data_IF_264350211103
#
_entry.id   IF_264350211103
#
_cell.length_a   1.000
_cell.length_b   1.000
_cell.length_c   1.000
_cell.angle_alpha   90.00
_cell.angle_beta   90.00
_cell.angle_gamma   90.00
#
_symmetry.space_group_name_H-M   'P 1'
#
loop_
_entity.id
_entity.type
_entity.pdbx_description
1 polymer ?
#
# COMPACT_ATOMS: atom_id res chain seq x y z
N UNK A 1 -2.90 -17.42 2.25
CA UNK A 1 -2.99 -15.82 2.95
C UNK A 1 -3.84 -16.32 4.04
N UNK A 2 -4.98 -16.97 4.19
CA UNK A 2 -5.58 -16.76 5.21
C UNK A 2 -5.21 -17.48 6.81
N UNK A 3 -4.34 -18.32 6.76
CA UNK A 3 -3.46 -18.57 7.72
C UNK A 3 -2.40 -17.40 8.65
N UNK A 4 -1.83 -16.73 7.61
CA UNK A 4 -1.00 -15.57 7.73
C UNK A 4 -2.69 -14.38 8.86
N UNK A 5 -3.53 -13.87 8.15
CA UNK A 5 -4.49 -12.84 8.36
C UNK A 5 -4.99 -13.49 9.82
N UNK A 6 -5.42 -14.90 10.16
CA UNK A 6 -5.49 -15.70 11.36
C UNK A 6 -4.57 -15.40 12.38
N UNK A 7 -3.39 -15.33 11.96
CA UNK A 7 -2.36 -15.26 12.87
C UNK A 7 -1.88 -13.81 12.95
N UNK A 8 -2.42 -12.64 12.12
CA UNK A 8 -2.24 -11.75 12.68
C UNK A 8 -3.23 -11.10 13.87
N UNK A 9 -4.28 -11.82 13.39
CA UNK A 9 -5.73 -11.30 14.69
C UNK A 9 -5.78 -12.05 15.47
N UNK A 10 -4.67 -13.43 15.96
CA UNK A 10 -4.34 -13.61 17.61
C UNK A 10 -3.30 -13.25 17.85
N UNK A 11 -2.44 -12.63 16.95
CA UNK A 11 -1.24 -11.62 17.71
C UNK A 11 -2.31 -10.33 18.51
N UNK A 12 -2.78 -9.40 17.42
CA UNK A 12 -3.42 -8.55 18.11
C UNK A 12 -4.14 -8.41 19.38
N UNK A 13 -4.93 -9.38 19.07
CA UNK A 13 -5.97 -10.35 20.54
C UNK A 13 -4.77 -10.23 21.82
N UNK A 14 -3.72 -10.98 21.16
CA UNK A 14 -2.79 -11.60 22.50
C UNK A 14 -2.36 -10.23 23.45
N UNK A 15 -2.02 -9.57 22.83
CA UNK A 15 -1.16 -8.44 23.06
C UNK A 15 -2.28 -7.60 23.59
N UNK A 16 -3.35 -6.87 22.64
CA UNK A 16 -3.88 -5.85 22.89
C UNK A 16 -5.02 -5.75 24.39
N UNK A 17 -5.27 -7.53 24.35
CA UNK A 17 -5.99 -7.42 25.54
C UNK A 17 -5.74 -8.02 27.09
N UNK A 18 -4.29 -8.00 27.11
CA UNK A 18 -3.66 -7.85 28.05
C UNK A 18 -2.85 -7.27 28.62
N UNK A 19 -2.81 -6.69 29.30
CA UNK A 19 -1.56 -5.66 30.03
C UNK A 19 -0.61 -6.07 30.26
N UNK A 20 -0.26 -7.18 30.60
CA UNK A 20 1.05 -8.06 31.32
C UNK A 20 1.89 -8.23 29.99
N UNK A 21 0.80 -8.53 29.58
CA UNK A 21 1.14 -9.41 27.64
C UNK A 21 1.92 -8.11 26.51
N UNK A 22 1.54 -7.15 26.96
CA UNK A 22 1.52 -5.63 26.14
C UNK A 22 2.89 -5.28 26.95
N UNK A 23 3.25 -5.11 28.11
CA UNK A 23 4.26 -5.13 29.04
C UNK A 23 5.09 -5.47 29.04
N UNK A 24 5.04 -6.84 28.76
CA UNK A 24 5.92 -7.62 28.44
C UNK A 24 6.48 -7.81 27.30
N UNK A 25 6.41 -7.29 26.04
CA UNK A 25 6.48 -7.06 24.93
C UNK A 25 7.02 -6.00 24.80
N UNK A 26 6.65 -5.12 25.37
CA UNK A 26 7.68 -3.72 25.33
C UNK A 26 8.79 -3.51 25.98
N UNK A 27 9.37 -4.35 27.19
CA UNK A 27 10.26 -4.39 28.30
C UNK A 27 11.86 -5.45 26.70
N UNK A 28 11.00 -6.15 26.49
CA UNK A 28 11.57 -7.06 25.41
C UNK A 28 11.74 -5.88 23.95
N UNK A 29 10.64 -5.27 23.42
CA UNK A 29 11.23 -4.63 22.56
C UNK A 29 12.16 -3.37 22.65
N UNK A 30 12.63 -2.90 24.43
CA UNK A 30 13.38 -2.01 24.73
C UNK A 30 14.51 -2.89 24.35
N UNK A 31 15.06 -3.85 24.21
CA UNK A 31 15.95 -4.76 23.99
C UNK A 31 16.47 -4.95 22.50
N UNK A 32 15.66 -4.83 21.53
CA UNK A 32 15.76 -5.11 20.56
C UNK A 32 15.53 -3.73 19.89
N UNK A 33 14.64 -2.90 19.83
CA UNK A 33 14.14 -1.88 19.31
C UNK A 33 13.78 -0.83 19.65
N UNK A 34 14.91 0.60 19.59
CA UNK A 34 14.94 1.69 20.10
C UNK A 34 13.90 2.21 20.26
N UNK A 35 12.99 2.30 19.56
CA UNK A 35 11.58 2.71 19.89
C UNK A 35 10.47 1.44 19.88
N UNK A 36 9.58 1.30 21.23
CA UNK A 36 8.82 0.38 21.03
C UNK A 36 7.37 0.31 19.92
N UNK A 37 7.32 -0.76 19.53
CA UNK A 37 6.35 -0.40 18.69
C UNK A 37 4.93 -1.42 19.30
N UNK A 38 3.89 -0.42 18.93
CA UNK A 38 2.56 -1.25 19.26
C UNK A 38 2.20 -2.45 17.84
N UNK A 39 1.46 -3.34 18.28
CA UNK A 39 1.10 -4.37 17.37
C UNK A 39 -0.52 -3.77 16.90
N UNK A 40 -0.84 -3.73 15.62
CA UNK A 40 -1.60 -2.59 15.65
C UNK A 40 -2.80 -3.99 14.11
N UNK A 41 -4.36 -3.74 14.45
CA UNK A 41 -5.33 -4.77 14.03
C UNK A 41 -5.28 -4.99 12.05
N UNK A 42 -5.23 -6.12 11.63
CA UNK A 42 -5.09 -6.12 10.70
C UNK A 42 -6.54 -6.28 10.02
N UNK A 43 -7.42 -4.72 9.83
CA UNK A 43 -8.44 -4.70 9.25
C UNK A 43 -8.87 -5.43 7.56
N UNK A 44 -9.22 -6.49 7.77
CA UNK A 44 -9.44 -7.39 6.21
C UNK A 44 -10.18 -6.27 5.47
N UNK A 45 -10.62 -5.34 5.11
CA UNK A 45 -11.05 -4.67 3.84
C UNK A 45 -10.10 -3.09 3.66
N UNK A 46 -9.27 -3.11 4.39
CA UNK A 46 -8.65 -1.88 4.56
C UNK A 46 -6.73 -2.45 4.43
N UNK A 47 -6.18 -2.21 2.92
CA UNK A 47 -4.64 -2.43 2.99
C UNK A 47 -3.53 -1.78 3.66
N UNK A 48 -4.08 -0.22 3.92
CA UNK A 48 -3.68 1.09 5.36
C UNK A 48 -3.26 0.02 6.32
N UNK A 49 -4.25 -0.65 7.08
CA UNK A 49 -4.19 -0.97 8.12
C UNK A 49 -4.24 -2.41 8.37
N UNK A 50 -3.95 -3.38 7.32
CA UNK A 50 -2.87 -4.36 6.75
C UNK A 50 -1.61 -4.18 6.77
N UNK A 51 -1.19 -3.40 6.08
CA UNK A 51 0.05 -2.63 5.90
C UNK A 51 0.83 -2.52 7.37
N UNK A 52 0.03 -1.75 8.28
CA UNK A 52 0.41 -0.87 9.15
C UNK A 52 0.72 -2.41 10.36
N UNK A 53 -0.38 -3.29 10.02
CA UNK A 53 0.05 -4.20 11.14
C UNK A 53 0.81 -5.32 10.97
N UNK A 54 0.76 -6.12 9.51
CA UNK A 54 2.23 -6.71 8.66
C UNK A 54 3.99 -4.94 8.91
N UNK A 55 3.88 -4.32 8.97
CA UNK A 55 4.94 -3.52 9.47
C UNK A 55 5.23 -3.67 11.04
N UNK A 56 4.03 -4.03 11.74
CA UNK A 56 4.64 -3.42 13.12
C UNK A 56 4.88 -5.18 13.61
N UNK A 57 4.37 -6.00 12.96
CA UNK A 57 4.65 -7.30 13.48
C UNK A 57 6.20 -7.59 13.03
N UNK A 58 6.65 -7.75 11.80
CA UNK A 58 7.94 -7.69 10.87
C UNK A 58 9.18 -6.90 11.41
N UNK A 59 8.67 -5.59 11.91
CA UNK A 59 9.90 -5.28 12.42
C UNK A 59 9.77 -5.82 14.36
N UNK A 60 8.99 -6.25 14.38
CA UNK A 60 8.86 -6.34 16.01
C UNK A 60 9.09 -8.28 16.21
N UNK A 61 9.65 -8.77 14.93
CA UNK A 61 9.28 -10.32 14.78
C UNK A 61 10.43 -11.17 15.85
N UNK A 62 11.70 -10.28 16.28
CA UNK A 62 12.31 -11.35 17.12
C UNK A 62 12.04 -11.06 18.09
N UNK A 63 11.70 -9.92 18.82
CA UNK A 63 11.05 -9.21 19.70
C UNK A 63 9.76 -10.22 20.24
N UNK A 64 8.58 -10.13 19.31
CA UNK A 64 7.89 -11.01 19.40
C UNK A 64 7.69 -12.46 19.82
N UNK A 65 9.18 -13.25 19.07
CA UNK A 65 9.32 -14.65 18.93
C UNK A 65 10.07 -14.85 20.45
N UNK A 66 10.72 -14.08 21.04
CA UNK A 66 11.36 -14.02 22.27
C UNK A 66 10.28 -14.16 23.60
N UNK A 67 9.42 -13.11 23.45
CA UNK A 67 8.22 -12.87 24.44
C UNK A 67 7.30 -13.90 24.50
N UNK A 68 7.03 -14.57 23.30
CA UNK A 68 6.20 -16.11 23.40
C UNK A 68 7.12 -17.05 23.70
N UNK A 69 8.64 -17.38 23.31
CA UNK A 69 9.26 -18.13 24.23
C UNK A 69 9.46 -18.27 25.69
N UNK A 70 9.51 -17.08 26.10
CA UNK A 70 9.44 -16.61 27.70
C UNK A 70 7.94 -17.27 28.14
N UNK A 71 6.97 -16.39 27.66
CA UNK A 71 6.11 -17.56 28.01
C UNK A 71 5.58 -18.50 27.74
N UNK A 72 6.13 -19.20 26.71
CA UNK A 72 6.07 -20.35 26.73
C UNK A 72 6.29 -21.56 28.04
N UNK A 73 7.41 -21.13 29.02
CA UNK A 73 7.54 -21.57 30.22
C UNK A 73 6.55 -21.69 31.12
N UNK A 74 5.91 -20.44 31.12
CA UNK A 74 4.42 -20.17 31.80
C UNK A 74 3.03 -20.94 31.20
N UNK A 75 3.38 -22.19 30.44
CA UNK A 75 2.28 -23.12 29.86
C UNK A 75 1.05 -22.42 29.22
N UNK A 76 1.40 -21.09 28.50
CA UNK A 76 0.53 -20.22 28.04
C UNK A 76 -0.60 -21.03 26.42
N UNK A 77 -1.18 -21.99 26.74
CA UNK A 77 -1.57 -22.73 25.14
C UNK A 77 -1.96 -21.53 23.86
N UNK A 78 -2.43 -20.29 24.41
CA UNK A 78 -2.68 -19.59 23.58
C UNK A 78 -1.69 -18.95 22.57
N UNK A 79 -0.37 -18.54 23.57
CA UNK A 79 1.03 -18.19 23.29
C UNK A 79 1.76 -18.93 21.93
N UNK A 80 1.82 -20.36 22.59
CA UNK A 80 2.22 -21.14 22.19
C UNK A 80 1.68 -21.91 20.74
N UNK A 81 0.22 -21.59 20.53
CA UNK A 81 -0.41 -21.72 19.31
C UNK A 81 0.36 -20.61 18.63
N UNK A 82 0.28 -19.27 18.59
CA UNK A 82 0.88 -18.38 18.09
C UNK A 82 2.21 -18.27 17.59
N UNK A 83 3.16 -18.84 18.38
CA UNK A 83 4.32 -19.04 18.72
C UNK A 83 4.91 -20.42 16.78
N UNK A 84 3.86 -21.32 17.40
CA UNK A 84 4.43 -22.44 16.30
C UNK A 84 3.89 -21.76 15.08
N UNK A 85 2.75 -21.03 14.80
CA UNK A 85 2.46 -20.23 13.55
C UNK A 85 3.57 -19.40 13.16
N UNK A 86 4.27 -18.66 14.31
CA UNK A 86 5.17 -17.76 13.48
C UNK A 86 6.74 -18.93 13.37
N UNK A 87 6.63 -19.67 13.58
CA UNK A 87 8.06 -20.37 13.48
C UNK A 87 7.95 -21.38 12.34
N UNK A 88 6.59 -21.14 11.97
CA UNK A 88 6.37 -21.87 10.50
C UNK A 88 7.21 -20.99 9.27
N UNK A 89 8.08 -21.92 8.61
CA UNK A 89 9.04 -21.12 7.42
C UNK A 89 7.62 -20.48 6.14
N UNK A 90 6.71 -20.93 5.76
CA UNK A 90 5.90 -20.74 5.01
C UNK A 90 5.11 -19.56 5.64
N UNK A 91 4.77 -19.20 7.60
CA UNK A 91 3.95 -18.01 7.81
C UNK A 91 4.99 -17.13 8.01
N UNK A 92 6.49 -17.30 7.76
CA UNK A 92 7.30 -15.90 7.86
C UNK A 92 7.68 -15.46 6.51
N UNK A 93 7.44 -16.36 5.75
CA UNK A 93 7.97 -15.96 3.90
C UNK A 93 6.21 -15.38 3.51
N UNK A 94 5.57 -15.42 4.07
CA UNK A 94 3.91 -14.95 3.44
C UNK A 94 4.20 -13.19 4.22
N UNK A 95 4.47 -12.87 5.62
CA UNK A 95 4.55 -11.77 6.04
C UNK A 95 5.74 -11.01 5.45
N UNK A 96 6.78 -11.30 5.03
CA UNK A 96 7.90 -10.72 4.42
C UNK A 96 7.13 -10.16 3.22
N UNK A 97 6.61 -11.41 2.38
CA UNK A 97 5.86 -11.02 1.27
C UNK A 97 4.94 -10.03 1.40
N UNK A 98 3.53 -9.45 1.72
CA UNK A 98 2.98 -8.82 2.31
C UNK A 98 3.74 -7.91 2.95
N UNK A 99 4.90 -7.57 3.54
CA UNK A 99 5.60 -6.65 3.75
C UNK A 99 6.16 -5.54 3.11
N UNK A 100 6.35 -6.44 2.09
CA UNK A 100 7.17 -6.41 0.76
C UNK A 100 6.04 -5.41 -0.64
N UNK A 101 4.80 -6.02 -0.47
CA UNK A 101 3.59 -5.77 -1.77
C UNK A 101 2.80 -4.81 -1.14
N UNK A 102 2.19 -4.65 0.26
CA UNK A 102 1.51 -4.11 0.63
C UNK A 102 1.56 -2.40 0.33
N UNK A 103 2.86 -2.16 0.95
CA UNK A 103 3.41 -0.55 0.96
C UNK A 103 2.87 0.37 -0.30
N UNK A 104 3.36 -0.61 -1.59
CA UNK A 104 2.70 -0.34 -2.92
C UNK A 104 1.66 0.41 -3.13
N UNK A 105 0.88 -0.87 -2.91
CA UNK A 105 -1.00 -0.69 -2.92
C UNK A 105 -1.02 0.48 -1.73
N UNK A 106 -0.37 0.67 -0.90
CA UNK A 106 -1.15 1.97 -0.21
C UNK A 106 -0.43 2.92 -0.34
N UNK A 107 0.30 3.00 -1.40
CA UNK A 107 1.01 4.66 -2.28
C UNK A 107 -0.27 4.69 -2.86
N UNK A 108 -0.88 4.12 -4.11
CA UNK A 108 -1.83 4.12 -4.66
C UNK A 108 -3.01 4.80 -3.67
N UNK A 109 -3.43 3.67 -3.07
CA UNK A 109 -4.35 3.97 -2.02
C UNK A 109 -4.70 5.52 -1.05
N UNK A 110 -3.31 6.09 -0.96
CA UNK A 110 -3.11 6.79 -0.33
C UNK A 110 -3.16 8.47 -0.91
N UNK A 111 -2.86 8.23 -2.49
CA UNK A 111 -2.99 9.36 -3.47
C UNK A 111 -4.29 9.74 -4.03
N UNK A 112 -5.11 8.81 -3.81
CA UNK A 112 -7.01 8.84 -4.09
C UNK A 112 -7.19 9.43 -2.99
N UNK A 113 -6.53 9.14 -1.27
CA UNK A 113 -7.52 9.61 -0.27
C UNK A 113 -6.63 11.09 0.15
N UNK A 114 -6.10 11.76 -1.21
CA UNK A 114 -5.50 13.21 -0.79
C UNK A 114 -6.34 13.98 -0.81
N UNK A 115 -6.74 15.27 -0.42
CA UNK A 115 -7.26 16.26 -0.71
C UNK A 115 -7.00 17.17 -2.25
N UNK A 116 -6.11 16.69 -2.49
CA UNK A 116 -4.95 17.32 -3.47
C UNK A 116 -4.88 16.86 -4.46
N UNK A 117 -5.69 15.80 -5.08
CA UNK A 117 -5.01 14.41 -6.36
C UNK A 117 -4.43 15.30 -7.22
N UNK A 118 -3.39 15.13 -7.54
CA UNK A 118 -2.80 15.02 -8.73
C UNK A 118 -3.39 13.93 -9.70
N UNK A 119 -4.22 14.33 -10.50
CA UNK A 119 -4.91 12.80 -11.27
C UNK A 119 -4.51 12.69 -12.34
N UNK A 120 -3.18 13.13 -12.92
CA UNK A 120 -2.69 13.24 -14.00
C UNK A 120 -1.16 12.31 -13.03
N UNK A 121 -0.93 12.56 -11.88
CA UNK A 121 0.02 11.06 -11.60
C UNK A 121 -0.54 9.79 -11.32
N UNK A 122 -1.80 9.78 -11.02
CA UNK A 122 -2.22 8.77 -11.34
C UNK A 122 -1.96 7.21 -11.92
N UNK A 123 -1.78 7.77 -13.13
CA UNK A 123 -1.59 6.32 -13.93
C UNK A 123 -0.19 5.86 -13.78
N UNK A 124 0.56 7.27 -13.74
CA UNK A 124 2.38 6.88 -13.59
C UNK A 124 2.58 6.35 -12.20
N UNK A 125 1.80 6.32 -11.25
CA UNK A 125 1.85 5.51 -10.09
C UNK A 125 1.74 4.49 -9.89
N UNK A 126 0.31 4.14 -10.71
CA UNK A 126 -0.39 2.82 -10.79
C UNK A 126 0.38 2.08 -11.70
N UNK A 127 1.18 2.55 -12.72
CA UNK A 127 1.81 1.75 -13.81
C UNK A 127 3.19 1.65 -12.96
N UNK A 128 3.95 2.23 -12.46
CA UNK A 128 5.01 2.09 -11.32
C UNK A 128 4.58 0.87 -10.42
N UNK A 129 3.35 1.09 -9.64
CA UNK A 129 3.06 -0.15 -8.72
C UNK A 129 2.86 -1.60 -9.29
N UNK A 130 2.25 -1.58 -10.62
CA UNK A 130 1.99 -2.37 -11.52
C UNK A 130 3.74 -3.09 -11.82
N UNK A 131 4.46 -2.28 -12.83
CA UNK A 131 5.99 -2.91 -12.94
C UNK A 131 6.64 -3.46 -11.64
N UNK A 132 6.50 -2.89 -10.17
CA UNK A 132 7.31 -2.83 -9.03
C UNK A 132 6.43 -4.56 -8.50
N UNK A 133 5.22 -4.47 -8.76
CA UNK A 133 4.81 -6.37 -8.49
C UNK A 133 5.25 -7.16 -9.15
N UNK A 134 5.14 -7.13 -10.51
CA UNK A 134 5.91 -7.58 -11.52
C UNK A 134 7.15 -8.41 -11.28
N UNK A 135 7.94 -7.37 -11.49
CA UNK A 135 9.94 -7.61 -10.86
C UNK A 135 9.64 -8.26 -9.86
N UNK A 136 8.45 -8.32 -8.39
CA UNK A 136 8.62 -9.01 -7.33
C UNK A 136 7.99 -10.22 -7.72
N UNK A 137 7.87 -11.08 -8.88
CA UNK A 137 7.46 -12.32 -9.31
C UNK A 137 9.02 -12.85 -9.28
N UNK A 138 9.38 -12.05 -9.93
CA UNK A 138 11.27 -12.71 -9.82
C UNK A 138 12.14 -12.53 -9.29
N UNK A 139 11.99 -11.02 -8.37
CA UNK A 139 13.22 -11.02 -7.68
C UNK A 139 12.48 -10.33 -6.25
N UNK A 140 13.28 -10.97 -5.35
CA UNK A 140 13.19 -11.05 -3.78
C UNK A 140 12.77 -9.24 -3.46
N UNK A 141 11.69 -8.48 -2.19
CA UNK A 141 12.06 -7.68 -1.97
C UNK A 141 12.56 -7.06 -0.56
N UNK A 142 13.18 -6.13 -0.25
CA UNK A 142 13.90 -5.79 1.16
C UNK A 142 13.65 -6.51 2.00
N UNK A 143 12.31 -7.29 2.58
CA UNK A 143 11.87 -8.02 3.50
C UNK A 143 12.51 -9.43 2.94
N UNK A 144 11.82 -10.31 2.27
CA UNK A 144 12.75 -11.60 1.19
C UNK A 144 13.86 -11.38 1.30
N UNK A 145 14.85 -10.98 1.48
CA UNK A 145 16.23 -10.67 0.79
C UNK A 145 16.75 -11.42 2.43
N UNK A 146 16.45 -10.20 3.87
CA UNK A 146 16.41 -10.42 5.30
C UNK A 146 15.52 -11.81 5.70
N UNK A 147 15.15 -13.00 5.13
CA UNK A 147 14.37 -14.30 5.68
C UNK A 147 15.69 -14.69 6.16
N UNK A 148 17.13 -15.22 5.99
CA UNK A 148 17.85 -15.66 6.12
C UNK A 148 17.94 -15.39 7.50
N UNK A 149 18.44 -14.17 7.46
CA UNK A 149 18.80 -13.29 8.64
C UNK A 149 17.75 -13.46 10.32
N UNK A 150 16.71 -13.16 9.46
CA UNK A 150 15.23 -13.42 10.60
C UNK A 150 15.42 -14.66 10.88
N UNK A 151 15.17 -16.07 9.89
CA UNK A 151 15.51 -17.25 10.38
C UNK A 151 16.25 -17.74 11.64
N UNK A 152 18.00 -17.37 11.32
CA UNK A 152 18.80 -17.43 11.93
C UNK A 152 18.54 -17.33 13.67
N UNK A 153 18.05 -15.42 13.23
CA UNK A 153 17.84 -15.22 14.97
C UNK A 153 17.03 -16.07 15.77
N UNK A 154 15.89 -16.46 15.02
CA UNK A 154 14.98 -17.17 16.03
C UNK A 154 14.96 -18.92 16.01
N UNK A 155 16.31 -19.00 15.05
CA UNK A 155 16.25 -20.68 14.99
C UNK A 155 14.79 -21.29 14.47
N UNK A 156 14.37 -20.91 12.71
CA UNK A 156 13.21 -21.61 12.13
C UNK A 156 14.18 -22.09 10.51
N UNK A 157 13.91 -23.92 10.59
CA UNK A 157 14.58 -23.83 9.66
C UNK A 157 13.64 -23.84 8.20
N UNK A 158 14.41 -23.73 7.67
CA UNK A 158 14.14 -23.14 6.43
C UNK A 158 14.35 -24.26 5.22
N UNK A 159 12.82 -24.72 4.97
CA UNK A 159 12.71 -25.37 3.22
C UNK A 159 13.10 -24.69 2.25
N UNK A 160 13.71 -25.55 0.95
CA UNK A 160 13.88 -24.54 -0.36
C UNK A 160 13.03 -23.68 -0.31
N UNK A 161 13.38 -22.64 -1.28
CA UNK A 161 12.71 -21.28 -1.67
C UNK A 161 11.60 -21.70 -3.19
N UNK A 162 12.19 -22.57 -4.01
CA UNK A 162 11.73 -22.31 -5.15
C UNK A 162 10.10 -23.15 -5.15
N UNK A 163 9.41 -24.27 -4.09
CA UNK A 163 8.20 -24.55 -4.05
C UNK A 163 7.21 -23.20 -3.35
N UNK A 164 7.94 -21.93 -2.70
CA UNK A 164 6.74 -21.56 -1.92
C UNK A 164 7.07 -20.26 -3.10
N UNK A 165 7.80 -19.60 -4.09
CA UNK A 165 7.84 -19.42 -4.98
C UNK A 165 6.51 -19.64 -6.17
N UNK A 166 6.75 -20.82 -6.27
CA UNK A 166 5.86 -21.33 -7.07
C UNK A 166 4.20 -21.79 -6.81
N UNK A 167 4.35 -22.08 -5.36
CA UNK A 167 3.21 -22.42 -4.90
C UNK A 167 2.46 -21.17 -4.26
N UNK A 168 2.80 -20.40 -3.95
CA UNK A 168 2.18 -18.80 -3.27
C UNK A 168 2.77 -17.65 -3.75
N UNK A 169 3.59 -17.54 -3.93
CA UNK A 169 4.13 -16.04 -4.83
C UNK A 169 3.60 -15.43 -6.22
N UNK A 170 4.09 -16.38 -7.03
CA UNK A 170 3.75 -16.18 -8.23
C UNK A 170 2.19 -16.14 -8.09
N UNK A 171 1.19 -17.40 -7.70
CA UNK A 171 -0.48 -16.93 -7.22
C UNK A 171 -1.27 -15.98 -7.08
N UNK A 172 -0.21 -15.62 -5.95
CA UNK A 172 -0.90 -14.32 -5.10
C UNK A 172 -0.67 -13.12 -5.91
N UNK A 173 0.59 -13.30 -6.36
CA UNK A 173 0.96 -11.76 -7.02
C UNK A 173 0.04 -11.78 -8.24
N UNK A 174 0.26 -12.47 -9.14
CA UNK A 174 -1.17 -12.94 -9.94
C UNK A 174 -2.08 -12.02 -10.12
N UNK A 175 -2.96 -13.11 -8.47
CA UNK A 175 -4.17 -12.41 -8.56
C UNK A 175 -4.75 -11.16 -7.80
N UNK A 176 -3.17 -10.20 -7.92
CA UNK A 176 -3.26 -9.13 -7.22
C UNK A 176 -2.83 -8.07 -8.37
N UNK A 177 -2.11 -8.27 -9.42
CA UNK A 177 -1.99 -7.46 -10.49
C UNK A 177 -3.74 -7.65 -11.22
N UNK A 178 -4.28 -8.64 -11.25
CA UNK A 178 -5.89 -8.75 -11.88
C UNK A 178 -6.25 -7.85 -11.53
N UNK A 179 -6.74 -8.02 -9.57
CA UNK A 179 -7.19 -7.42 -9.06
C UNK A 179 -7.40 -5.66 -9.15
N UNK A 180 -5.89 -5.47 -9.26
CA UNK A 180 -5.90 -3.88 -9.45
C UNK A 180 -6.01 -3.69 -10.63
N UNK A 181 -5.70 -4.17 -11.87
CA UNK A 181 -6.16 -3.81 -13.14
C UNK A 181 -7.76 -4.03 -13.49
N UNK A 182 -7.94 -4.44 -13.35
CA UNK A 182 -9.55 -5.01 -13.19
C UNK A 182 -10.41 -3.62 -12.43
N UNK A 183 -9.46 -3.25 -11.38
CA UNK A 183 -10.33 -2.09 -10.77
C UNK A 183 -10.00 -0.78 -11.28
N UNK A 184 -9.28 -0.56 -12.52
CA UNK A 184 -8.74 0.30 -13.21
C UNK A 184 -9.13 -0.10 -14.88
N UNK A 185 -9.83 -0.74 -15.18
CA UNK A 185 -10.70 -0.99 -16.83
C UNK A 185 -10.74 0.33 -17.55
N UNK A 186 -11.31 1.11 -16.69
CA UNK A 186 -11.54 2.35 -17.58
C UNK A 186 -10.03 3.19 -17.26
N UNK A 187 -9.00 2.83 -17.82
CA UNK A 187 -7.47 3.05 -17.95
C UNK A 187 -7.88 4.45 -18.95
N UNK A 188 -8.47 4.11 -19.75
CA UNK A 188 -8.57 5.35 -21.33
C UNK A 188 -9.06 6.51 -21.07
N UNK A 189 -9.86 6.53 -19.58
CA UNK A 189 -10.24 8.15 -18.72
C UNK A 189 -8.84 8.82 -17.94
N UNK A 190 -8.33 7.82 -17.39
CA UNK A 190 -7.03 7.28 -16.22
C UNK A 190 -5.95 8.59 -17.45
N UNK A 191 -5.92 8.16 -18.34
CA UNK A 191 -5.04 8.44 -19.68
C UNK A 191 -5.16 9.59 -19.96
N UNK A 192 -6.45 10.40 -20.29
CA UNK A 192 -7.07 11.52 -20.48
C UNK A 192 -7.05 12.59 -19.44
N UNK A 193 -6.66 11.63 -18.04
CA UNK A 193 -6.58 13.09 -17.02
C UNK A 193 -4.94 13.18 -16.64
N UNK A 194 -3.93 12.46 -17.69
CA UNK A 194 -2.80 12.76 -17.36
C UNK A 194 -2.36 14.28 -18.06
N UNK A 195 -3.82 15.08 -18.79
CA UNK A 195 -3.57 16.40 -19.23
C UNK A 195 -3.33 17.26 -18.02
N UNK A 196 -3.74 17.10 -16.87
CA UNK A 196 -3.81 17.75 -15.70
C UNK A 196 -2.42 17.84 -15.10
N UNK A 197 -1.41 17.02 -15.28
CA UNK A 197 -0.10 17.10 -14.82
C UNK A 197 0.41 18.40 -15.75
N UNK A 198 0.53 19.05 -14.87
CA UNK A 198 0.89 21.13 -15.52
C UNK A 198 2.46 20.86 -15.06
N UNK A 199 2.89 20.73 -13.64
CA UNK A 199 4.03 19.88 -13.50
C UNK A 199 5.24 20.52 -14.30
N UNK A 200 5.99 21.37 -14.25
CA UNK A 200 6.95 21.92 -15.48
C UNK A 200 6.75 21.90 -16.92
N UNK A 201 5.42 22.51 -17.41
CA UNK A 201 5.29 23.20 -18.19
C UNK A 201 5.17 24.55 -18.28
N UNK A 202 6.54 25.24 -18.48
CA UNK A 202 6.65 26.94 -18.73
C UNK A 202 5.42 27.51 -19.81
N UNK A 203 4.84 26.65 -20.75
CA UNK A 203 4.13 27.48 -21.99
C UNK A 203 3.21 26.21 -22.13
N UNK A 204 2.41 25.78 -22.21
CA UNK A 204 0.75 25.30 -22.76
C UNK A 204 0.71 25.44 -23.86
N UNK A 205 0.86 24.89 -25.55
CA UNK A 205 0.18 25.20 -26.62
C UNK A 205 -1.20 25.52 -26.12
N UNK A 206 -1.72 26.46 -27.59
CA UNK A 206 -3.40 26.49 -27.23
C UNK A 206 -4.36 25.63 -27.15
N UNK A 207 -3.87 24.45 -27.86
CA UNK A 207 -4.75 23.35 -27.92
C UNK A 207 -4.24 21.78 -27.12
N UNK A 208 -3.19 22.17 -26.59
CA UNK A 208 -2.96 21.19 -25.24
C UNK A 208 -4.37 20.62 -24.52
N UNK A 209 -4.41 19.37 -24.75
CA UNK A 209 -5.32 18.26 -23.75
C UNK A 209 -6.43 18.20 -25.10
N UNK A 210 -7.05 19.03 -25.74
CA UNK A 210 -8.26 19.28 -26.46
C UNK A 210 -8.81 18.31 -26.90
N UNK A 211 -8.24 16.65 -27.29
CA UNK A 211 -8.86 15.62 -27.69
C UNK A 211 -9.20 14.71 -26.66
N UNK A 212 -8.49 14.68 -25.40
CA UNK A 212 -8.49 14.31 -24.26
C UNK A 212 -9.48 14.85 -23.44
N UNK A 213 -10.04 16.00 -23.24
CA UNK A 213 -11.20 17.23 -22.69
C UNK A 213 -12.66 16.84 -23.74
N UNK A 214 -12.05 16.26 -24.76
CA UNK A 214 -13.65 15.93 -25.16
C UNK A 214 -14.20 14.41 -25.40
N UNK A 215 -12.94 13.92 -24.66
CA UNK A 215 -13.25 12.13 -24.49
C UNK A 215 -13.68 12.26 -22.78
N UNK A 216 -13.20 12.96 -22.19
CA UNK A 216 -13.45 13.63 -20.65
C UNK A 216 -14.66 14.06 -20.66
N UNK A 217 -15.32 14.84 -21.76
CA UNK A 217 -16.65 15.48 -21.57
C UNK A 217 -17.78 14.62 -22.22
N UNK A 218 -17.37 13.97 -23.16
CA UNK A 218 -18.35 12.55 -23.43
C UNK A 218 -18.67 11.77 -22.13
N UNK A 219 -17.65 11.22 -21.60
CA UNK A 219 -17.74 10.06 -20.59
C UNK A 219 -18.76 10.75 -19.42
N UNK A 220 -18.24 12.35 -18.90
CA UNK A 220 -19.13 12.66 -17.47
C UNK A 220 -19.99 13.81 -18.35
N UNK A 221 -20.61 13.17 -18.97
CA UNK A 221 -22.03 14.12 -19.92
C UNK A 221 -21.67 15.64 -19.52
N UNK A 222 -20.61 16.09 -20.00
CA UNK A 222 -20.37 17.82 -19.92
C UNK A 222 -20.10 18.12 -21.41
N UNK A 223 -21.14 19.49 -21.50
CA UNK A 223 -20.52 20.28 -22.85
C UNK A 223 -19.05 20.38 -22.91
N UNK A 224 -18.71 19.69 -24.25
CA UNK A 224 -16.84 20.23 -24.66
C UNK A 224 -16.52 21.34 -24.83
N UNK A 225 -17.48 22.02 -25.10
CA UNK A 225 -17.23 23.61 -25.73
C UNK A 225 -17.04 24.62 -23.93
N UNK A 226 -17.82 24.50 -22.78
CA UNK A 226 -17.64 24.67 -21.92
C UNK A 226 -16.75 24.35 -21.18
N UNK A 227 -16.33 22.89 -21.11
CA UNK A 227 -15.03 22.73 -20.58
C UNK A 227 -13.78 22.82 -21.36
N UNK A 228 -13.50 23.01 -22.69
CA UNK A 228 -12.58 23.76 -23.42
C UNK A 228 -12.75 25.07 -22.57
N UNK A 229 -13.35 25.55 -22.98
CA UNK A 229 -13.16 27.19 -22.19
C UNK A 229 -12.72 27.42 -20.68
N UNK A 230 -13.21 26.54 -19.69
CA UNK A 230 -12.80 26.68 -18.63
C UNK A 230 -11.11 26.16 -18.40
N UNK A 231 -11.28 25.10 -19.02
CA UNK A 231 -9.66 24.83 -19.40
C UNK A 231 -8.38 25.99 -20.02
N UNK A 232 -8.74 26.78 -20.76
CA UNK A 232 -8.12 27.51 -21.70
C UNK A 232 -8.05 28.81 -20.60
N UNK A 233 -9.07 29.32 -19.84
CA UNK A 233 -9.04 30.30 -18.75
C UNK A 233 -8.01 29.39 -17.50
N UNK A 234 -8.18 28.59 -16.84
CA UNK A 234 -7.46 27.73 -16.18
C UNK A 234 -5.86 27.15 -16.44
N UNK A 235 -5.67 26.87 -17.56
CA UNK A 235 -3.94 27.06 -18.09
C UNK A 235 -3.57 28.25 -18.11
N UNK A 236 -4.27 29.45 -18.40
CA UNK A 236 -3.89 30.67 -18.44
C UNK A 236 -3.29 31.42 -17.13
N UNK A 237 -4.41 31.16 -15.82
CA UNK A 237 -4.38 30.93 -14.74
C UNK A 237 -3.30 30.67 -13.82
N UNK A 238 -2.68 29.35 -14.60
CA UNK A 238 -1.94 28.31 -13.84
C UNK A 238 -0.55 29.47 -14.54
N UNK A 239 -0.18 29.26 -15.55
CA UNK A 239 1.20 29.93 -16.18
C UNK A 239 1.21 31.08 -16.41
N UNK A 240 0.42 31.59 -15.16
CA UNK A 240 0.76 33.34 -14.88
C UNK A 240 0.98 33.31 -13.35
N UNK A 241 0.79 32.06 -12.55
CA UNK A 241 0.72 31.92 -10.73
C UNK A 241 2.07 31.16 -10.91
N UNK A 242 3.25 31.16 -11.79
CA UNK A 242 4.62 30.31 -11.14
C UNK A 242 5.32 31.42 -9.76
N UNK A 243 4.66 32.15 -9.13
CA UNK A 243 4.80 32.90 -7.88
C UNK A 243 4.16 32.72 -6.57
N UNK A 244 3.20 32.29 -7.01
CA UNK A 244 2.53 31.50 -5.20
C UNK A 244 1.83 30.20 -5.64
N UNK A 245 2.53 28.95 -4.93
CA UNK A 245 2.81 27.67 -4.60
C UNK A 245 1.17 27.40 -4.20
N UNK A 246 0.28 26.64 -4.19
CA UNK A 246 -1.17 26.51 -3.56
C UNK A 246 -2.42 27.76 -4.32
N UNK A 247 -3.16 27.03 -5.62
CA UNK A 247 -3.99 27.57 -6.36
C UNK A 247 -4.88 26.39 -5.63
N UNK A 248 -5.51 26.87 -4.65
CA UNK A 248 -6.96 26.76 -3.93
C UNK A 248 -7.97 27.17 -5.12
N UNK A 249 -7.86 26.91 -6.32
CA UNK A 249 -9.05 27.75 -6.83
C UNK A 249 -10.32 27.25 -6.99
N UNK A 250 -11.38 27.75 -5.43
CA UNK A 250 -12.83 26.86 -5.74
C UNK A 250 -13.47 26.28 -6.80
N UNK A 251 -13.28 27.57 -8.41
CA UNK A 251 -13.97 27.05 -9.43
C UNK A 251 -13.60 25.90 -10.12
N UNK A 252 -11.91 25.71 -10.45
CA UNK A 252 -11.49 24.10 -10.50
C UNK A 252 -12.10 23.09 -9.56
N UNK A 253 -12.39 23.12 -8.50
CA UNK A 253 -13.21 22.21 -7.57
C UNK A 253 -14.73 22.10 -7.64
N UNK A 254 -15.31 23.28 -8.23
CA UNK A 254 -16.52 23.24 -8.45
C UNK A 254 -17.05 22.61 -10.02
N UNK A 255 -16.58 22.68 -10.59
CA UNK A 255 -16.50 22.04 -12.18
C UNK A 255 -15.60 20.11 -12.14
N UNK A 256 -14.69 20.03 -11.21
CA UNK A 256 -14.46 18.76 -11.79
C UNK A 256 -14.94 17.83 -10.40
N UNK A 257 -15.74 18.44 -9.43
CA UNK A 257 -16.48 18.34 -8.25
C UNK A 257 -17.39 16.62 -8.51
N UNK A 258 -17.96 16.61 -9.64
CA UNK A 258 -18.45 15.36 -10.41
C UNK A 258 -17.54 14.25 -10.54
N UNK A 259 -16.00 14.61 -10.96
CA UNK A 259 -15.21 13.59 -11.39
C UNK A 259 -14.39 13.24 -9.94
N UNK A 260 -14.14 14.16 -9.12
CA UNK A 260 -13.63 14.00 -7.42
C UNK A 260 -14.48 13.10 -6.72
N UNK A 261 -16.14 13.54 -6.72
CA UNK A 261 -17.29 12.67 -6.10
C UNK A 261 -17.44 11.23 -6.94
N UNK A 262 -16.35 10.54 -7.74
CA UNK A 262 -16.39 9.33 -8.26
C UNK A 262 -15.41 8.52 -7.81
N UNK A 263 -14.28 9.41 -7.41
CA UNK A 263 -13.05 8.43 -6.32
C UNK A 263 -13.44 8.30 -4.89
#
# INVERSE_FOLDING_TARGET
MKKVDDTLEKLYKYYKYSCNHSASLKAVQIAFIQAPLTIKQAKHHRWLSHNQAVASIVRSYQAIVVDLETSNISSDPVGNGILKSLKDPTTLRCLLLLADTLPHLCTVSLLFQRRDVNLGMVKTTMDKTLKTLQIRKTQDGPWLLKEQQIAANINITTEPKADFNTKVRTPFLDQLIDNVTARFTDSDIIDQLSIMDLNGTDTLPALYGFTELYTLADHFSMDPEDLQTQWLCTGYLNCTKNHLNSVSSPHLVSVLLPIYQFF
#
